data_IF_565850776286
#
_entry.id   IF_565850776286
#
_cell.length_a   1.000
_cell.length_b   1.000
_cell.length_c   1.000
_cell.angle_alpha   90.00
_cell.angle_beta   90.00
_cell.angle_gamma   90.00
#
_symmetry.space_group_name_H-M   'P 1'
#
loop_
_entity.id
_entity.type
_entity.pdbx_description
1 polymer ?
#
# COMPACT_ATOMS: atom_id res chain seq x y z
N UNK A 1 -19.02 -7.85 26.77
CA UNK A 1 -18.99 -7.99 25.05
C UNK A 1 -19.01 -6.27 24.58
N UNK A 2 -17.69 -6.69 24.33
CA UNK A 2 -17.28 -5.46 23.54
C UNK A 2 -17.47 -6.00 22.00
N UNK A 3 -18.57 -5.47 20.99
CA UNK A 3 -18.17 -5.44 19.52
C UNK A 3 -17.39 -4.58 19.35
N UNK A 4 -16.02 -4.45 19.07
CA UNK A 4 -15.35 -4.25 18.68
C UNK A 4 -16.33 -4.06 16.58
N UNK A 5 -16.95 -2.80 16.19
CA UNK A 5 -17.40 -2.37 15.16
C UNK A 5 -15.95 -3.08 14.07
N UNK A 6 -15.65 -4.11 14.06
CA UNK A 6 -14.83 -4.53 12.52
C UNK A 6 -15.64 -4.03 11.48
N UNK A 7 -14.97 -2.50 11.04
CA UNK A 7 -15.64 -1.99 9.76
C UNK A 7 -14.43 -2.23 8.94
N UNK A 8 -14.16 -3.17 8.20
CA UNK A 8 -13.52 -3.97 7.14
C UNK A 8 -13.29 -3.01 6.06
N UNK A 9 -12.34 -2.19 6.09
CA UNK A 9 -12.27 -1.37 5.07
C UNK A 9 -12.39 -1.63 3.85
N UNK A 10 -13.11 -0.70 3.27
CA UNK A 10 -13.51 -1.46 1.41
C UNK A 10 -12.06 -1.19 0.84
N UNK A 11 -12.26 -2.46 -0.05
CA UNK A 11 -10.60 -2.55 -0.76
C UNK A 11 -10.47 -0.77 -1.72
N UNK A 12 -9.05 -0.43 -1.61
CA UNK A 12 -9.01 0.88 -2.63
C UNK A 12 -8.42 0.11 -3.65
N UNK A 13 -8.23 -1.20 -4.20
CA UNK A 13 -7.85 -1.71 -5.38
C UNK A 13 -7.71 -2.63 -5.40
N UNK A 14 -7.88 -3.67 -6.31
CA UNK A 14 -7.69 -5.07 -6.78
C UNK A 14 -6.90 -5.50 -8.14
N UNK A 15 -6.79 -6.71 -8.31
CA UNK A 15 -6.22 -6.87 -9.53
C UNK A 15 -6.06 -8.98 -9.18
N UNK A 16 -5.96 -9.12 -10.52
CA UNK A 16 -6.27 -10.92 -11.00
C UNK A 16 -5.06 -11.08 -10.41
N UNK A 17 -4.70 -12.23 -9.89
CA UNK A 17 -3.59 -12.89 -9.63
C UNK A 17 -3.01 -13.76 -10.93
N UNK A 18 -2.10 -13.83 -11.01
CA UNK A 18 -1.24 -14.51 -12.56
C UNK A 18 -1.15 -15.85 -12.56
N UNK A 19 -0.82 -16.46 -10.84
CA UNK A 19 -0.91 -17.59 -10.36
C UNK A 19 -1.70 -17.71 -9.46
N UNK A 20 -3.37 -18.60 -10.07
CA UNK A 20 -3.99 -19.40 -9.19
C UNK A 20 -3.87 -20.23 -9.34
N UNK A 21 -3.62 -21.16 -8.51
CA UNK A 21 -2.94 -22.31 -8.72
C UNK A 21 -3.85 -23.77 -9.32
N UNK A 22 -3.04 -24.41 -10.17
CA UNK A 22 -3.92 -24.97 -11.13
C UNK A 22 -4.95 -26.14 -10.79
N UNK A 23 -5.35 -26.00 -9.75
CA UNK A 23 -6.35 -27.19 -9.11
C UNK A 23 -7.25 -26.23 -8.08
N UNK A 24 -8.09 -24.87 -9.15
CA UNK A 24 -9.78 -24.88 -8.72
C UNK A 24 -10.21 -23.99 -9.64
N UNK A 25 -11.34 -23.84 -9.96
CA UNK A 25 -11.68 -22.85 -11.36
C UNK A 25 -11.86 -21.22 -10.95
N UNK A 26 -11.65 -20.98 -9.76
CA UNK A 26 -11.12 -19.88 -8.74
C UNK A 26 -10.32 -18.57 -9.44
N UNK A 27 -10.46 -17.79 -10.79
CA UNK A 27 -9.56 -16.81 -10.45
C UNK A 27 -9.46 -15.88 -8.84
N UNK A 28 -8.33 -16.06 -8.98
CA UNK A 28 -8.08 -15.19 -7.64
C UNK A 28 -7.66 -14.07 -7.80
N UNK A 29 -7.91 -13.16 -6.63
CA UNK A 29 -8.31 -11.85 -7.05
C UNK A 29 -7.46 -11.44 -5.48
N UNK A 30 -6.93 -10.38 -5.84
CA UNK A 30 -6.14 -9.59 -4.73
C UNK A 30 -6.79 -8.24 -4.61
N UNK A 31 -7.45 -8.13 -3.14
CA UNK A 31 -7.59 -7.05 -2.72
C UNK A 31 -6.48 -5.94 -1.79
N UNK A 32 -6.42 -4.79 -2.52
CA UNK A 32 -5.64 -4.00 -1.36
C UNK A 32 -6.43 -3.12 -0.30
N UNK A 33 -5.77 -3.18 0.82
CA UNK A 33 -6.39 -2.45 1.42
C UNK A 33 -5.74 -1.64 2.19
N UNK A 34 -5.88 -0.17 2.50
CA UNK A 34 -5.18 0.98 2.94
C UNK A 34 -5.46 0.62 4.64
N UNK A 35 -4.62 0.52 5.90
CA UNK A 35 -5.28 0.45 7.24
C UNK A 35 -4.20 1.03 7.84
N UNK A 36 -4.62 1.46 9.06
CA UNK A 36 -3.61 1.99 10.36
C UNK A 36 -3.52 0.83 11.38
N UNK A 37 -2.19 0.48 11.31
CA UNK A 37 -1.76 -0.41 12.11
C UNK A 37 -0.82 -0.14 13.47
N UNK A 38 -1.17 -0.32 14.21
CA UNK A 38 -1.41 -0.28 16.00
C UNK A 38 0.40 -0.24 15.55
N UNK A 39 1.26 1.41 16.02
CA UNK A 39 2.55 1.33 15.95
C UNK A 39 3.73 1.67 14.58
N UNK A 40 2.79 1.25 13.61
CA UNK A 40 3.25 1.50 11.84
C UNK A 40 2.51 2.45 11.24
N UNK A 41 1.09 3.02 11.87
CA UNK A 41 0.45 4.11 11.06
C UNK A 41 -0.41 3.38 9.93
N UNK A 42 -0.49 4.30 9.03
CA UNK A 42 -1.14 4.27 7.49
C UNK A 42 -0.18 2.66 7.27
N UNK A 43 -0.62 1.88 6.52
CA UNK A 43 0.00 0.84 5.85
C UNK A 43 -0.97 0.22 4.66
N UNK A 44 -0.32 -0.30 3.68
CA UNK A 44 -0.64 -0.82 2.44
C UNK A 44 -0.73 -2.51 2.78
N UNK A 45 -2.05 -3.50 2.42
CA UNK A 45 -1.84 -4.72 2.52
C UNK A 45 -2.54 -5.33 1.81
N UNK A 46 -2.24 -6.58 1.14
CA UNK A 46 -3.01 -7.41 0.35
C UNK A 46 -3.00 -8.24 0.92
N UNK A 47 -5.14 -8.90 0.46
CA UNK A 47 -5.69 -10.06 1.19
C UNK A 47 -6.34 -10.69 -0.37
N UNK A 48 -5.88 -11.87 -0.42
CA UNK A 48 -6.98 -13.27 -1.48
C UNK A 48 -8.03 -12.83 -0.96
N UNK A 49 -9.19 -12.06 -1.87
CA UNK A 49 -10.45 -12.28 -1.31
C UNK A 49 -10.90 -13.63 -0.64
N UNK A 50 -11.95 -12.94 0.59
CA UNK A 50 -12.25 -14.85 0.99
C UNK A 50 -11.82 -14.98 2.10
N UNK A 51 -9.78 -14.69 2.26
CA UNK A 51 -8.84 -15.59 3.26
C UNK A 51 -8.86 -14.65 4.42
N UNK A 52 -9.34 -13.16 4.10
CA UNK A 52 -9.29 -12.37 5.23
C UNK A 52 -8.03 -11.68 5.98
N UNK A 53 -7.77 -11.45 6.81
CA UNK A 53 -6.29 -10.62 7.40
C UNK A 53 -5.09 -11.46 7.92
N UNK A 54 -5.43 -12.69 8.39
CA UNK A 54 -4.44 -13.73 8.77
C UNK A 54 -3.53 -14.27 7.40
N UNK A 55 -4.11 -13.90 5.77
CA UNK A 55 -4.08 -14.11 4.51
C UNK A 55 -2.98 -12.97 4.19
N UNK A 56 -2.75 -11.60 5.19
CA UNK A 56 -2.46 -10.46 4.37
C UNK A 56 -0.90 -10.85 3.89
N UNK A 57 -0.95 -10.15 2.48
CA UNK A 57 0.89 -9.83 1.93
C UNK A 57 1.59 -8.05 1.89
N UNK A 58 2.80 -8.07 2.69
CA UNK A 58 3.14 -7.17 2.37
C UNK A 58 3.13 -6.04 0.83
N UNK A 59 3.86 -4.95 0.93
CA UNK A 59 3.74 -4.02 -0.11
C UNK A 59 5.21 -4.52 -1.42
N UNK A 60 5.88 -5.04 -1.00
CA UNK A 60 6.57 -5.71 -1.27
C UNK A 60 6.30 -6.95 -2.29
N UNK A 61 5.38 -7.78 -1.71
CA UNK A 61 4.53 -8.68 -2.77
C UNK A 61 3.75 -8.67 -3.55
N UNK A 62 3.17 -7.27 -2.92
CA UNK A 62 1.84 -6.87 -3.94
C UNK A 62 2.91 -6.38 -5.27
N UNK A 63 3.97 -5.40 -4.91
CA UNK A 63 4.37 -5.15 -6.61
C UNK A 63 4.96 -5.93 -7.18
N UNK A 64 5.71 -7.08 -6.71
CA UNK A 64 5.67 -8.17 -7.21
C UNK A 64 5.20 -9.30 -8.23
N UNK A 65 3.94 -9.35 -7.15
CA UNK A 65 2.81 -10.27 -7.95
C UNK A 65 2.35 -8.80 -8.88
N UNK A 66 1.78 -8.10 -8.78
CA UNK A 66 1.87 -7.30 -9.76
C UNK A 66 2.32 -7.46 -10.97
N UNK A 67 3.56 -6.72 -11.06
CA UNK A 67 4.58 -6.99 -11.81
C UNK A 67 4.38 -8.59 -12.49
N UNK A 68 4.69 -9.03 -12.13
CA UNK A 68 3.99 -10.86 -12.79
C UNK A 68 2.73 -10.88 -13.10
N UNK A 69 1.95 -10.03 -12.95
CA UNK A 69 0.54 -9.83 -13.69
C UNK A 69 0.50 -9.31 -14.82
N UNK A 70 1.69 -8.55 -15.23
CA UNK A 70 2.15 -7.86 -16.20
C UNK A 70 2.78 -8.54 -17.12
N UNK A 71 3.46 -10.06 -17.01
CA UNK A 71 3.71 -10.42 -17.71
C UNK A 71 3.58 -10.97 -18.99
N UNK A 72 2.19 -11.16 -19.31
CA UNK A 72 1.76 -11.92 -20.23
C UNK A 72 1.02 -10.44 -21.26
N UNK A 73 1.85 -9.21 -21.10
CA UNK A 73 2.20 -8.03 -22.13
C UNK A 73 3.12 -8.37 -22.92
N UNK A 74 2.27 -8.87 -24.32
CA UNK A 74 3.22 -8.18 -25.14
C UNK A 74 4.15 -7.59 -26.14
N UNK A 75 3.79 -5.93 -24.99
CA UNK A 75 4.16 -4.66 -25.63
C UNK A 75 5.14 -4.28 -24.03
N UNK A 76 5.95 -3.95 -24.07
CA UNK A 76 6.75 -3.16 -22.74
C UNK A 76 6.06 -2.03 -22.47
N UNK A 77 5.71 -1.20 -23.42
CA UNK A 77 4.83 0.03 -23.06
C UNK A 77 3.56 -0.06 -22.37
N UNK A 78 2.87 -0.71 -22.96
CA UNK A 78 1.99 -1.06 -21.93
C UNK A 78 1.90 -1.88 -20.75
N UNK A 79 3.37 -2.79 -20.69
CA UNK A 79 3.42 -2.88 -19.10
C UNK A 79 3.75 -1.95 -18.04
N UNK A 80 4.70 -0.81 -19.12
CA UNK A 80 5.41 0.27 -17.97
C UNK A 80 3.93 1.73 -17.70
N UNK A 81 2.88 1.67 -18.42
CA UNK A 81 1.99 2.42 -18.73
C UNK A 81 0.86 1.69 -17.28
N UNK A 82 0.51 0.56 -17.22
CA UNK A 82 -0.66 -0.60 -15.77
C UNK A 82 0.70 0.10 -14.74
N UNK A 83 2.21 -0.33 -14.79
CA UNK A 83 2.65 -0.50 -13.68
C UNK A 83 2.96 1.33 -13.09
N UNK A 84 2.93 2.15 -13.95
CA UNK A 84 2.88 3.85 -13.59
C UNK A 84 1.30 3.78 -12.93
N UNK A 85 0.52 3.54 -13.72
CA UNK A 85 -0.82 3.67 -13.02
C UNK A 85 -1.78 2.89 -12.09
N UNK A 86 -0.98 1.80 -12.08
CA UNK A 86 -0.91 0.77 -10.13
C UNK A 86 -0.10 2.34 -9.52
N UNK A 87 1.03 2.22 -9.35
CA UNK A 87 1.76 3.10 -8.60
C UNK A 87 0.52 4.60 -8.03
N UNK A 88 0.37 5.64 -9.15
CA UNK A 88 -0.44 6.56 -9.11
C UNK A 88 -1.49 6.44 -8.36
N UNK A 89 -2.37 5.05 -8.33
CA UNK A 89 -3.56 4.60 -8.01
C UNK A 89 -3.52 4.78 -6.04
N UNK A 90 -2.20 4.05 -5.91
CA UNK A 90 -1.63 3.75 -4.79
C UNK A 90 -1.40 5.35 -4.07
N UNK A 91 -0.59 6.13 -4.69
CA UNK A 91 -0.27 7.43 -4.05
C UNK A 91 -1.61 8.21 -3.95
N UNK A 92 -2.39 8.15 -4.77
CA UNK A 92 -3.73 9.17 -4.95
C UNK A 92 -4.69 8.68 -3.48
N UNK A 93 -4.82 7.55 -4.02
CA UNK A 93 -5.57 6.52 -2.43
C UNK A 93 -4.50 6.97 -1.54
N UNK A 94 -3.26 6.72 -0.73
CA UNK A 94 -2.41 7.69 0.06
C UNK A 94 -3.54 8.76 0.34
N UNK A 95 -2.94 9.77 -0.78
CA UNK A 95 -3.28 11.11 -0.65
C UNK A 95 -5.03 11.74 0.20
N UNK A 96 -5.78 11.06 -0.67
CA UNK A 96 -7.03 10.74 0.01
C UNK A 96 -7.52 10.51 1.00
N UNK A 97 -6.53 10.05 1.92
CA UNK A 97 -6.86 9.31 3.14
C UNK A 97 -6.02 10.28 4.12
N UNK A 98 -5.15 10.99 3.65
CA UNK A 98 -4.27 11.73 4.47
C UNK A 98 -4.99 13.04 4.04
N UNK A 99 -5.35 13.41 3.01
CA UNK A 99 -6.26 14.43 2.95
C UNK A 99 -7.31 15.19 3.88
N UNK A 100 -7.70 14.36 4.84
CA UNK A 100 -8.69 14.35 5.80
C UNK A 100 -8.31 14.95 7.05
N UNK A 101 -6.95 14.19 7.48
CA UNK A 101 -5.95 15.16 8.79
C UNK A 101 -4.99 16.12 8.59
N UNK A 102 -4.95 16.04 6.94
CA UNK A 102 -3.76 16.92 6.37
C UNK A 102 -3.94 18.73 6.01
N UNK A 103 -4.76 19.14 6.55
CA UNK A 103 -4.89 20.58 5.78
C UNK A 103 -3.78 21.25 6.93
N UNK A 104 -3.23 21.26 7.95
CA UNK A 104 -2.22 21.87 9.37
C UNK A 104 -0.88 21.40 9.07
N UNK A 105 -0.31 20.49 7.88
CA UNK A 105 0.93 19.62 7.88
C UNK A 105 1.60 20.33 7.17
N UNK A 106 3.26 20.64 7.67
CA UNK A 106 4.07 21.29 6.42
C UNK A 106 4.61 19.84 5.20
N UNK A 107 5.12 20.70 4.27
CA UNK A 107 5.26 19.76 3.21
C UNK A 107 6.28 18.79 3.44
N UNK A 108 6.93 18.89 4.65
CA UNK A 108 8.50 18.24 4.57
C UNK A 108 7.55 16.88 5.82
N UNK A 109 6.54 17.03 6.67
CA UNK A 109 5.92 16.42 7.41
C UNK A 109 4.82 15.40 6.59
N UNK A 110 4.25 15.68 5.61
CA UNK A 110 3.56 14.81 4.34
C UNK A 110 4.62 13.69 3.71
N UNK A 111 5.49 14.57 3.38
CA UNK A 111 6.55 13.44 2.65
C UNK A 111 7.05 12.59 3.46
N UNK A 112 7.80 12.75 4.96
CA UNK A 112 8.08 12.07 5.88
C UNK A 112 7.17 10.61 6.34
N UNK A 113 5.44 11.38 5.82
CA UNK A 113 4.33 10.28 6.46
C UNK A 113 3.88 9.63 5.23
N UNK A 114 4.70 9.85 4.55
CA UNK A 114 4.25 9.30 2.65
C UNK A 114 5.58 7.79 2.75
N UNK A 115 6.72 8.15 2.92
CA UNK A 115 8.04 7.36 3.47
C UNK A 115 7.66 6.15 4.13
N UNK A 116 7.20 6.85 5.61
CA UNK A 116 7.11 6.04 6.69
C UNK A 116 5.91 5.22 6.20
N UNK A 117 4.91 5.32 5.94
CA UNK A 117 3.97 4.47 4.92
C UNK A 117 4.18 3.35 3.93
N UNK A 118 5.03 4.10 3.09
CA UNK A 118 5.57 3.02 2.16
C UNK A 118 6.46 1.70 2.69
N UNK A 119 7.84 2.58 3.64
CA UNK A 119 8.57 1.71 4.33
C UNK A 119 8.02 0.71 5.27
N UNK A 120 7.28 1.34 6.08
CA UNK A 120 6.23 0.40 7.25
C UNK A 120 5.27 -0.57 6.05
N UNK A 121 4.80 -0.73 4.91
CA UNK A 121 3.88 -1.54 4.41
C UNK A 121 4.76 -2.34 3.36
N UNK A 122 6.17 -2.17 3.02
CA UNK A 122 7.44 -2.89 3.22
C UNK A 122 7.54 -4.12 4.06
N UNK A 123 7.72 -3.77 5.33
CA UNK A 123 8.17 -4.21 6.67
C UNK A 123 9.58 -3.87 6.50
N UNK A 124 9.73 -2.49 5.69
CA UNK A 124 11.86 -2.33 5.82
C UNK A 124 11.99 -1.99 7.57
N UNK A 125 13.49 -2.16 8.04
CA UNK A 125 13.65 -1.66 9.18
C UNK A 125 14.16 -0.35 8.90
N UNK A 126 14.11 1.21 9.29
CA UNK A 126 13.95 2.52 9.40
C UNK A 126 14.49 2.94 10.46
N UNK A 127 15.26 4.21 10.43
CA UNK A 127 14.78 5.18 12.00
C UNK A 127 14.32 6.36 11.03
N UNK A 128 13.45 6.90 11.65
CA UNK A 128 12.98 8.26 11.07
C UNK A 128 13.95 9.58 12.18
N UNK A 129 14.69 10.03 11.39
CA UNK A 129 15.72 11.36 12.25
C UNK A 129 15.31 12.50 11.86
N UNK A 130 14.24 13.23 12.47
CA UNK A 130 14.34 14.68 12.26
C UNK A 130 15.46 15.58 12.52
N UNK A 131 16.60 16.05 11.92
CA UNK A 131 17.48 17.31 11.91
C UNK A 131 17.27 18.30 12.45
N UNK A 132 16.99 19.16 13.27
CA UNK A 132 16.59 20.08 13.96
C UNK A 132 17.38 20.80 13.42
N UNK A 133 17.32 21.64 12.50
CA UNK A 133 18.14 22.76 11.99
C UNK A 133 18.76 23.68 13.29
N UNK A 134 19.75 23.87 14.08
CA UNK A 134 19.95 24.93 14.97
C UNK A 134 21.00 25.38 14.74
N UNK A 135 20.22 26.78 14.01
CA UNK A 135 20.94 28.20 13.81
C UNK A 135 21.62 28.38 14.94
N UNK A 136 22.87 28.10 14.88
CA UNK A 136 23.87 29.01 15.88
C UNK A 136 23.58 30.17 14.69
N UNK A 137 23.84 31.45 15.63
CA UNK A 137 24.85 32.39 15.22
C UNK A 137 25.30 32.21 16.07
N UNK A 138 26.47 32.88 15.26
CA UNK A 138 28.22 33.21 16.34
C UNK A 138 28.44 34.47 15.41
#
# INVERSE_FOLDING_TARGET
MNETLDTQAAPVFSYTLASSDLRYIEIGEREIFLRDEPGKGLVFRGEITGCGPECDINLSEILLEYAMSCEGCSQAELATEMITHFGDHLGQVYVDNIGKDSQEHDSTEQISSALSCILNSMEAQFIESKKSASLEYS
#
